data_IF_073896873685
#
_entry.id   IF_073896873685
#
_cell.length_a   1.000
_cell.length_b   1.000
_cell.length_c   1.000
_cell.angle_alpha   90.00
_cell.angle_beta   90.00
_cell.angle_gamma   90.00
#
_symmetry.space_group_name_H-M   'P 1'
#
loop_
_entity.id
_entity.type
_entity.pdbx_description
1 polymer ?
#
# COMPACT_ATOMS: atom_id res chain seq x y z
N UNK A 1 16.67 17.37 4.18
CA UNK A 1 16.46 15.98 3.44
C UNK A 1 14.90 15.90 2.90
N UNK A 2 14.50 15.37 1.78
CA UNK A 2 13.18 15.12 1.19
C UNK A 2 12.65 14.40 2.19
N UNK A 3 11.71 14.27 2.21
CA UNK A 3 10.37 13.37 3.69
C UNK A 3 11.05 11.47 2.44
N UNK A 4 10.21 10.96 3.80
CA UNK A 4 10.04 9.77 3.32
C UNK A 4 9.70 9.34 1.49
N UNK A 5 9.75 8.54 0.68
CA UNK A 5 9.14 8.37 -0.58
C UNK A 5 7.38 7.40 -0.18
N UNK A 6 6.60 8.08 -0.42
CA UNK A 6 4.98 7.45 0.22
C UNK A 6 4.03 6.55 -0.94
N UNK A 7 3.79 5.72 -0.65
CA UNK A 7 3.34 5.14 -2.01
C UNK A 7 2.12 4.57 -1.28
N UNK A 8 0.80 4.51 -1.70
CA UNK A 8 -0.14 3.43 -1.19
C UNK A 8 -0.60 2.33 -2.27
N UNK A 9 -1.56 1.34 -1.88
CA UNK A 9 -1.53 0.24 -2.56
C UNK A 9 -3.15 0.33 -2.58
N UNK A 10 -3.64 0.41 -3.70
CA UNK A 10 -5.02 0.29 -3.97
C UNK A 10 -5.58 -0.23 -5.48
N UNK A 11 -6.99 -0.57 -4.72
CA UNK A 11 -7.66 -1.21 -6.55
C UNK A 11 -8.80 -1.21 -5.45
N UNK A 12 -10.32 -0.80 -6.10
CA UNK A 12 -11.41 -1.13 -5.77
C UNK A 12 -11.86 -2.21 -6.04
N UNK A 13 -11.45 -3.19 -6.76
CA UNK A 13 -11.54 -4.55 -5.96
C UNK A 13 -11.32 -5.55 -5.31
N UNK A 14 -12.01 -5.48 -4.82
CA UNK A 14 -11.69 -6.77 -3.60
C UNK A 14 -10.82 -8.43 -4.03
N UNK A 15 -9.79 -8.63 -3.11
CA UNK A 15 -9.46 -10.06 -3.67
C UNK A 15 -8.23 -9.90 -4.73
N UNK A 16 -7.86 -8.93 -4.99
CA UNK A 16 -6.61 -8.51 -6.30
C UNK A 16 -5.21 -8.33 -5.76
N UNK A 17 -5.54 -9.08 -4.25
CA UNK A 17 -3.96 -8.94 -3.59
C UNK A 17 -3.23 -7.55 -2.98
N UNK A 18 -4.16 -6.68 -2.65
CA UNK A 18 -3.38 -5.79 -2.24
C UNK A 18 -2.56 -5.50 -1.24
N UNK A 19 -2.60 -6.28 -0.19
CA UNK A 19 -1.93 -6.50 1.31
C UNK A 19 -0.75 -7.55 1.09
N UNK A 20 -1.21 -8.17 -0.10
CA UNK A 20 0.31 -9.19 -0.19
C UNK A 20 0.86 -8.40 -1.35
N UNK A 21 0.32 -7.71 -2.41
CA UNK A 21 1.30 -6.84 -3.04
C UNK A 21 2.81 -5.85 -1.90
N UNK A 22 1.64 -5.39 -1.05
CA UNK A 22 1.86 -4.29 -0.08
C UNK A 22 3.16 -4.91 0.56
N UNK A 23 2.70 -6.01 1.33
CA UNK A 23 3.69 -6.45 2.46
C UNK A 23 5.50 -7.06 1.71
N UNK A 24 4.91 -7.43 0.35
CA UNK A 24 5.90 -7.89 -0.68
C UNK A 24 6.88 -6.54 -1.14
N UNK A 25 5.89 -5.80 -1.60
CA UNK A 25 6.97 -4.49 -2.00
C UNK A 25 7.70 -3.74 -0.97
N UNK A 26 6.86 -3.63 0.56
CA UNK A 26 8.07 -3.49 1.95
C UNK A 26 9.19 -4.10 2.03
N UNK A 27 9.04 -5.24 1.66
CA UNK A 27 9.88 -6.21 2.32
C UNK A 27 10.94 -6.31 1.07
N UNK A 28 10.83 -5.74 0.07
CA UNK A 28 11.69 -5.71 -1.27
C UNK A 28 12.46 -4.79 -0.85
N UNK A 29 11.95 -3.73 -0.38
CA UNK A 29 12.85 -2.27 -0.16
C UNK A 29 13.26 -2.46 1.05
N UNK A 30 12.71 -3.04 2.02
CA UNK A 30 14.25 -3.72 3.34
C UNK A 30 14.94 -4.68 2.96
N UNK A 31 14.77 -5.33 1.93
CA UNK A 31 15.93 -6.68 1.69
C UNK A 31 17.55 -5.23 0.61
N UNK A 32 16.65 -4.59 -0.30
CA UNK A 32 17.79 -3.53 -0.66
C UNK A 32 18.24 -2.69 0.43
N UNK A 33 17.87 -2.45 1.65
CA UNK A 33 18.38 -2.37 3.08
C UNK A 33 17.67 -0.74 3.20
N UNK A 34 16.70 -0.71 3.05
CA UNK A 34 16.02 0.82 2.82
C UNK A 34 15.04 0.31 4.29
N UNK A 35 14.97 1.85 4.99
CA UNK A 35 13.88 1.86 6.70
C UNK A 35 12.29 1.65 5.82
N UNK A 36 11.32 0.87 6.22
CA UNK A 36 10.16 1.20 5.63
C UNK A 36 9.43 1.53 6.52
N UNK A 37 7.86 2.26 6.61
CA UNK A 37 7.20 1.92 7.27
C UNK A 37 6.03 1.43 6.26
N UNK A 38 4.72 0.43 7.55
CA UNK A 38 4.01 -0.14 6.58
C UNK A 38 2.65 0.70 7.56
N UNK A 39 1.48 0.85 6.75
CA UNK A 39 0.37 1.53 7.14
C UNK A 39 -0.86 0.23 6.71
N UNK A 40 -1.49 -0.15 7.73
CA UNK A 40 -2.76 -0.87 7.62
C UNK A 40 -3.84 0.03 7.54
N UNK A 41 -4.34 0.39 6.44
CA UNK A 41 -5.38 1.40 6.57
C UNK A 41 -7.29 0.94 6.31
N UNK A 42 -6.59 -1.11 6.26
CA UNK A 42 -8.03 -1.60 5.79
C UNK A 42 -8.51 -1.48 7.22
N UNK A 43 -9.98 -1.21 7.16
CA UNK A 43 -10.04 -2.03 8.98
C UNK A 43 -10.92 -3.83 9.15
N UNK A 44 -10.52 -4.24 8.04
CA UNK A 44 -10.18 -5.52 8.17
C UNK A 44 -9.01 -6.36 8.46
N UNK A 45 -7.86 -5.20 8.96
CA UNK A 45 -6.55 -5.85 9.61
C UNK A 45 -5.61 -7.08 8.95
N UNK A 46 -5.95 -7.20 7.66
CA UNK A 46 -5.60 -8.23 7.10
C UNK A 46 -3.69 -7.94 6.65
N UNK A 47 -3.40 -6.83 6.75
CA UNK A 47 -1.80 -6.56 7.00
C UNK A 47 -1.29 -6.80 8.09
N UNK A 48 -2.14 -6.58 9.10
CA UNK A 48 -2.06 -6.72 10.43
C UNK A 48 -1.45 -8.09 10.45
N UNK A 49 -2.77 -8.74 10.30
CA UNK A 49 -2.64 -10.30 11.13
C UNK A 49 -1.85 -10.90 9.59
N UNK A 50 -1.48 -10.78 8.76
CA UNK A 50 -0.15 -10.83 7.69
C UNK A 50 1.20 -10.72 7.66
N UNK A 51 1.26 -9.79 8.85
CA UNK A 51 2.72 -9.45 9.70
C UNK A 51 2.74 -10.08 10.50
N UNK A 52 1.95 -10.61 11.59
CA UNK A 52 2.12 -11.15 12.19
C UNK A 52 1.79 -10.75 14.01
N UNK A 53 1.60 -9.63 13.56
CA UNK A 53 0.81 -8.56 14.64
C UNK A 53 -0.59 -8.65 15.16
N UNK A 54 -1.39 -9.15 15.32
CA UNK A 54 -2.63 -9.74 15.09
C UNK A 54 -3.08 -9.47 16.54
N UNK A 55 -2.09 -9.60 17.29
CA UNK A 55 -2.44 -9.00 18.78
C UNK A 55 -3.18 -7.70 18.93
N UNK A 56 -1.86 -6.92 18.24
CA UNK A 56 -2.09 -5.24 17.99
C UNK A 56 -3.85 -4.97 17.44
N UNK A 57 -4.61 -5.67 16.54
CA UNK A 57 -5.73 -5.10 16.02
C UNK A 57 -6.66 -4.99 16.76
N UNK A 58 -6.81 -5.78 18.23
CA UNK A 58 -7.71 -6.12 19.22
C UNK A 58 -7.12 -5.15 20.43
N UNK A 59 -5.79 -4.52 20.46
CA UNK A 59 -5.13 -3.62 21.48
C UNK A 59 -6.47 -2.55 22.11
N UNK A 60 -6.28 -2.08 22.91
CA UNK A 60 -6.71 -0.79 23.90
C UNK A 60 -5.89 0.36 23.46
N UNK A 61 -6.85 1.92 23.28
CA UNK A 61 -6.38 2.82 22.59
C UNK A 61 -4.91 3.35 23.54
N UNK A 62 -4.12 4.07 22.78
CA UNK A 62 -4.44 5.06 21.24
C UNK A 62 -4.32 3.65 19.95
N UNK A 63 -4.69 4.05 19.33
CA UNK A 63 -4.85 3.30 18.31
C UNK A 63 -4.72 4.15 17.01
N UNK A 64 -4.40 3.77 15.82
CA UNK A 64 -4.74 4.52 14.56
C UNK A 64 -5.56 5.32 14.38
N UNK A 65 -7.00 4.79 14.51
CA UNK A 65 -8.46 6.05 14.61
C UNK A 65 -7.85 6.66 15.23
N UNK A 66 -7.28 6.58 16.65
CA UNK A 66 -7.63 7.55 17.56
C UNK A 66 -6.28 8.76 17.50
N UNK A 67 -5.59 8.28 16.66
CA UNK A 67 -4.16 8.94 16.23
C UNK A 67 -4.28 10.02 15.03
N UNK A 68 -5.87 9.41 14.24
CA UNK A 68 -5.80 9.82 12.79
C UNK A 68 -6.88 11.64 13.66
N UNK A 69 -7.97 11.17 14.62
CA UNK A 69 -8.98 11.66 14.68
C UNK A 69 -8.70 12.96 15.99
N UNK A 70 -7.63 12.49 17.01
CA UNK A 70 -6.78 13.15 17.71
C UNK A 70 -5.68 13.59 18.20
N UNK A 71 -5.13 14.03 17.10
CA UNK A 71 -3.74 13.94 16.91
C UNK A 71 -2.38 15.23 18.29
N UNK A 72 -3.44 15.62 18.60
CA UNK A 72 -2.86 16.38 19.92
C UNK A 72 -2.86 15.76 20.86
N UNK A 73 -3.59 14.32 20.94
CA UNK A 73 -3.80 13.42 22.16
C UNK A 73 -2.85 12.15 22.12
N UNK A 74 -2.85 12.02 21.02
CA UNK A 74 -2.08 10.52 20.50
C UNK A 74 -0.40 11.12 19.93
N UNK A 75 0.76 10.84 19.93
CA UNK A 75 2.00 10.73 19.38
C UNK A 75 1.71 9.55 18.18
N UNK A 76 2.26 9.57 17.13
CA UNK A 76 2.27 9.20 15.84
C UNK A 76 3.55 7.62 16.46
N UNK A 77 4.42 8.31 17.09
CA UNK A 77 5.41 6.75 17.50
C UNK A 77 4.47 6.00 18.68
N UNK A 78 3.72 6.49 19.41
CA UNK A 78 2.79 5.48 20.37
C UNK A 78 2.38 4.69 19.64
N UNK A 79 1.67 4.34 18.07
CA UNK A 79 1.03 3.38 17.66
C UNK A 79 2.05 2.77 16.31
N UNK A 80 3.43 2.81 16.25
CA UNK A 80 3.80 2.05 15.68
C UNK A 80 4.52 1.42 16.60
N UNK A 81 4.30 -0.19 15.77
CA UNK A 81 5.33 -1.50 16.23
C UNK A 81 5.96 -2.09 15.18
N UNK A 82 7.18 -2.67 15.87
CA UNK A 82 8.25 -2.95 15.35
C UNK A 82 7.99 -4.22 14.86
N UNK A 83 8.62 -4.59 13.67
CA UNK A 83 8.38 -5.85 12.66
C UNK A 83 10.02 -6.46 12.21
N UNK A 84 10.77 -7.61 12.27
CA UNK A 84 11.78 -7.94 11.24
C UNK A 84 12.25 -7.27 10.14
N UNK A 85 11.21 -6.66 9.45
CA UNK A 85 11.55 -6.51 7.83
C UNK A 85 11.71 -5.13 7.93
N UNK A 86 10.36 -4.59 8.66
CA UNK A 86 9.78 -3.28 8.68
C UNK A 86 8.99 -2.57 10.32
N UNK A 87 8.87 -1.58 10.32
CA UNK A 87 7.84 -1.10 11.05
C UNK A 87 6.44 -0.55 10.93
N UNK A 88 5.49 -1.26 11.62
CA UNK A 88 4.07 -1.37 11.11
C UNK A 88 2.96 -0.30 12.05
N UNK A 89 2.65 0.69 11.38
CA UNK A 89 1.29 0.74 11.91
C UNK A 89 -0.03 0.22 11.88
N UNK A 90 -0.47 -0.53 12.81
CA UNK A 90 -1.22 -1.41 12.77
C UNK A 90 -2.71 -1.00 12.52
N UNK A 91 -3.53 -1.82 11.84
CA UNK A 91 -5.37 -1.48 12.19
C UNK A 91 -5.33 -1.81 12.97
N UNK A 92 -6.46 -1.66 13.61
CA UNK A 92 -7.51 -1.73 14.68
C UNK A 92 -8.76 -2.38 14.86
N UNK A 93 -9.52 -2.59 15.57
CA UNK A 93 -10.89 -2.78 15.09
C UNK A 93 -12.16 -1.53 15.47
N UNK A 94 -11.48 -0.53 15.78
CA UNK A 94 -11.82 0.72 15.64
C UNK A 94 -11.85 1.54 14.50
N UNK A 95 -11.50 0.62 13.96
CA UNK A 95 -11.02 1.59 11.58
C UNK A 95 -12.20 1.17 11.30
N UNK A 96 -13.50 0.40 11.67
CA UNK A 96 -14.78 0.08 11.52
C UNK A 96 -15.21 1.09 11.45
N UNK A 97 -15.08 1.97 12.27
CA UNK A 97 -16.18 3.76 12.41
C UNK A 97 -15.55 4.88 12.07
N UNK A 98 -13.82 4.50 11.18
CA UNK A 98 -13.04 5.54 10.68
C UNK A 98 -14.26 6.17 9.77
N UNK A 99 -14.54 5.87 8.55
CA UNK A 99 -15.48 6.92 7.58
C UNK A 99 -16.41 7.42 8.53
N UNK A 100 -16.82 7.23 9.20
CA UNK A 100 -18.11 8.17 9.92
C UNK A 100 -17.62 9.16 11.32
N UNK A 101 -16.09 8.71 11.40
CA UNK A 101 -15.16 9.72 12.35
C UNK A 101 -14.76 10.28 11.54
N UNK A 102 -13.81 10.39 10.38
CA UNK A 102 -13.54 11.32 9.36
C UNK A 102 -14.40 12.18 8.58
N UNK A 103 -15.08 11.59 8.35
CA UNK A 103 -16.34 12.86 7.88
C UNK A 103 -16.95 13.86 9.00
N UNK A 104 -16.54 13.70 10.21
CA UNK A 104 -16.87 14.62 10.64
C UNK A 104 -15.64 15.92 10.86
N UNK A 105 -14.82 15.53 10.62
CA UNK A 105 -13.53 16.07 10.59
C UNK A 105 -13.34 17.85 9.48
N UNK A 106 -12.95 18.25 9.68
CA UNK A 106 -12.75 19.31 8.91
C UNK A 106 -12.25 19.66 7.38
N UNK A 107 -10.77 18.53 8.14
CA UNK A 107 -9.61 18.25 7.42
C UNK A 107 -9.50 16.61 6.76
N UNK A 108 -10.86 16.12 6.76
CA UNK A 108 -10.65 14.77 6.72
C UNK A 108 -9.94 13.89 5.49
N UNK A 109 -9.36 14.72 4.76
CA UNK A 109 -8.46 14.44 3.73
C UNK A 109 -7.47 14.76 3.54
N UNK A 110 -6.54 15.36 5.02
CA UNK A 110 -4.95 15.00 4.92
C UNK A 110 -4.67 14.55 6.64
N UNK A 111 -5.74 13.62 6.98
CA UNK A 111 -5.47 13.47 8.56
C UNK A 111 -3.97 12.22 8.37
N UNK A 112 -4.65 11.25 7.09
CA UNK A 112 -3.19 10.57 7.04
C UNK A 112 -1.92 11.13 7.07
N UNK A 113 -1.93 12.22 5.95
CA UNK A 113 -0.53 13.22 5.65
C UNK A 113 0.07 13.67 7.08
N UNK A 114 -0.87 14.20 8.12
CA UNK A 114 -0.57 15.13 9.48
C UNK A 114 0.01 13.90 10.24
N UNK A 115 -0.77 12.99 10.21
CA UNK A 115 -0.43 11.10 10.83
C UNK A 115 1.09 11.35 10.56
N UNK A 116 1.39 10.93 9.42
CA UNK A 116 2.67 10.71 8.58
C UNK A 116 3.78 11.36 9.23
N UNK A 117 3.26 13.09 8.92
CA UNK A 117 4.36 13.91 9.18
C UNK A 117 4.78 13.85 10.26
N UNK A 118 4.15 14.11 11.68
CA UNK A 118 4.07 13.61 12.59
C UNK A 118 5.22 12.17 13.62
N UNK A 119 5.07 11.36 12.93
CA UNK A 119 6.02 10.04 12.85
C UNK A 119 7.89 10.75 12.62
N UNK A 120 8.39 10.77 13.75
CA UNK A 120 9.86 11.37 13.96
C UNK A 120 10.92 10.46 13.55
N UNK A 121 10.37 9.53 13.42
CA UNK A 121 11.44 7.98 13.15
C UNK A 121 12.23 8.08 11.55
N UNK A 122 13.16 7.88 11.35
CA UNK A 122 13.79 8.61 9.71
C UNK A 122 13.67 7.53 8.77
N UNK A 123 12.22 7.22 8.25
CA UNK A 123 11.95 6.06 7.17
C UNK A 123 12.07 6.62 5.95
N UNK A 124 12.76 5.97 4.90
CA UNK A 124 12.99 6.28 3.74
C UNK A 124 11.93 5.88 2.56
N UNK A 125 10.86 5.18 3.21
CA UNK A 125 9.86 4.47 2.24
C UNK A 125 8.59 4.27 3.33
N UNK A 126 7.29 4.85 2.93
CA UNK A 126 5.97 4.55 3.73
C UNK A 126 5.16 3.96 2.22
N UNK A 127 4.45 2.57 3.21
CA UNK A 127 3.88 1.58 2.34
C UNK A 127 2.49 1.89 2.75
N UNK A 128 1.19 1.81 2.25
CA UNK A 128 0.08 2.48 3.13
C UNK A 128 -0.87 0.89 1.84
N UNK A 129 -1.48 0.03 2.40
CA UNK A 129 -2.09 -1.03 2.50
C UNK A 129 -3.76 -0.53 2.30
N UNK A 130 -4.19 -0.53 1.49
CA UNK A 130 -5.53 0.05 1.50
C UNK A 130 -7.22 -0.76 1.38
N UNK A 131 -8.19 -0.15 1.96
CA UNK A 131 -9.44 -1.32 1.92
C UNK A 131 -9.62 -1.02 0.65
N UNK A 132 -10.62 -2.32 0.05
CA UNK A 132 -10.88 -2.40 -0.78
C UNK A 132 -12.01 -1.98 -1.54
N UNK A 133 -12.49 -0.62 -0.90
CA UNK A 133 -13.23 0.31 -1.55
C UNK A 133 -13.02 1.50 -1.71
N UNK A 134 -13.35 2.32 -2.82
CA UNK A 134 -13.07 3.86 -2.81
C UNK A 134 -14.09 4.97 -1.98
N UNK A 135 -13.13 5.91 -1.14
CA UNK A 135 -14.23 6.60 -0.26
C UNK A 135 -12.87 6.72 0.55
N UNK A 136 -13.35 7.45 1.78
CA UNK A 136 -12.66 8.69 2.85
C UNK A 136 -11.19 7.95 2.88
N UNK A 137 -11.10 6.62 3.70
CA UNK A 137 -9.85 6.15 3.86
C UNK A 137 -9.01 6.05 2.67
N UNK A 138 -9.60 5.74 1.11
CA UNK A 138 -8.79 6.02 0.23
C UNK A 138 -8.07 6.58 -0.43
N UNK A 139 -9.27 7.89 0.08
CA UNK A 139 -8.66 9.09 -0.33
C UNK A 139 -7.45 9.40 0.70
N UNK A 140 -7.98 9.93 1.92
CA UNK A 140 -6.52 10.12 2.87
C UNK A 140 -5.46 9.41 2.30
N UNK A 141 -5.25 7.54 2.01
CA UNK A 141 -4.45 6.89 1.11
C UNK A 141 -3.10 7.83 0.08
N UNK A 142 -4.51 8.29 -1.15
CA UNK A 142 -4.09 8.45 -2.20
C UNK A 142 -3.60 10.35 -2.70
N UNK A 143 -3.78 10.76 -1.39
CA UNK A 143 -3.79 12.37 -1.19
C UNK A 143 -2.35 12.09 -0.34
N UNK A 144 -2.35 11.60 0.39
CA UNK A 144 -0.86 11.25 1.63
C UNK A 144 0.00 11.01 0.89
N UNK A 145 -0.15 10.36 -0.13
CA UNK A 145 0.90 9.25 -0.89
C UNK A 145 1.42 10.10 -1.90
N UNK A 146 0.57 10.63 -2.72
CA UNK A 146 0.43 10.50 -4.36
C UNK A 146 1.36 9.73 -5.20
N UNK A 147 1.62 8.62 -4.41
CA UNK A 147 2.20 7.45 -5.66
C UNK A 147 1.24 5.95 -5.40
N UNK A 148 1.16 5.46 -6.42
CA UNK A 148 0.21 4.70 -6.48
C UNK A 148 0.66 3.51 -7.32
N UNK A 149 0.51 2.12 -6.61
CA UNK A 149 0.62 1.13 -6.64
C UNK A 149 -0.43 0.26 -7.06
N UNK A 150 -0.83 -0.12 -8.46
CA UNK A 150 -2.28 -1.07 -9.09
C UNK A 150 -2.17 -2.31 -8.96
N UNK A 151 -2.31 -3.15 -7.82
CA UNK A 151 -2.52 -4.73 -8.00
C UNK A 151 -3.89 -4.80 -8.93
N UNK A 152 -3.79 -6.05 -10.04
CA UNK A 152 -5.31 -6.25 -11.11
C UNK A 152 -4.68 -7.73 -11.05
N UNK A 153 -5.96 -8.47 -11.01
CA UNK A 153 -6.18 -10.03 -11.95
C UNK A 153 -5.95 -9.90 -13.15
N UNK A 154 -5.64 -11.04 -14.08
CA UNK A 154 -5.40 -10.69 -15.54
C UNK A 154 -7.51 -11.46 -15.70
N UNK A 155 -7.85 -11.14 -15.28
CA UNK A 155 -9.64 -11.17 -15.71
C UNK A 155 -10.15 -9.92 -16.62
N UNK A 156 -11.34 -10.08 -17.23
CA UNK A 156 -11.71 -9.02 -18.08
C UNK A 156 -12.37 -8.14 -16.96
N UNK A 157 -12.72 -8.22 -15.50
CA UNK A 157 -13.59 -7.72 -14.83
C UNK A 157 -12.28 -6.47 -14.54
N UNK A 158 -11.09 -7.10 -14.73
CA UNK A 158 -10.14 -5.92 -14.06
C UNK A 158 -10.29 -4.61 -14.62
N UNK A 159 -10.68 -4.69 -16.46
CA UNK A 159 -10.44 -3.55 -17.13
C UNK A 159 -11.56 -2.02 -16.44
N UNK A 160 -12.83 -2.73 -16.05
CA UNK A 160 -13.75 -1.62 -15.63
C UNK A 160 -13.16 -1.22 -14.33
N UNK A 161 -12.64 -1.92 -13.59
CA UNK A 161 -11.88 -1.98 -12.39
C UNK A 161 -10.57 -0.50 -12.11
N UNK A 162 -9.91 -0.66 -13.66
CA UNK A 162 -9.06 0.03 -13.85
C UNK A 162 -10.03 1.67 -14.29
N UNK A 163 -10.71 1.66 -14.86
CA UNK A 163 -11.16 2.58 -15.45
C UNK A 163 -11.99 2.93 -14.56
N UNK A 164 -12.61 2.82 -13.26
CA UNK A 164 -13.12 3.34 -12.44
C UNK A 164 -12.74 4.32 -11.51
N UNK A 165 -10.90 3.31 -11.41
CA UNK A 165 -10.28 3.85 -10.55
C UNK A 165 -9.41 4.99 -11.05
N UNK A 166 -8.91 4.87 -12.54
CA UNK A 166 -8.83 6.26 -12.96
C UNK A 166 -9.89 7.72 -12.88
N UNK A 167 -11.28 6.91 -13.13
CA UNK A 167 -12.07 7.95 -13.35
C UNK A 167 -12.24 8.69 -11.44
N UNK A 168 -11.94 7.77 -10.81
CA UNK A 168 -11.93 8.06 -9.17
C UNK A 168 -10.59 8.98 -9.01
N UNK A 169 -9.01 9.08 -9.26
CA UNK A 169 -8.19 9.64 -9.19
C UNK A 169 -8.42 10.92 -9.80
N UNK A 170 -8.66 10.92 -10.90
CA UNK A 170 -9.32 12.36 -11.93
C UNK A 170 -10.15 12.91 -10.94
N UNK A 171 -11.38 12.65 -10.42
CA UNK A 171 -12.13 13.80 -9.93
C UNK A 171 -11.12 14.06 -8.14
N UNK A 172 -10.14 12.75 -7.44
CA UNK A 172 -9.59 13.31 -6.45
C UNK A 172 -8.44 14.43 -6.60
N UNK A 173 -7.69 14.13 -7.54
CA UNK A 173 -7.01 15.38 -7.79
C UNK A 173 -7.31 16.62 -8.42
N UNK A 174 -8.90 16.53 -8.87
CA UNK A 174 -9.52 17.91 -9.49
C UNK A 174 -10.39 18.93 -7.80
N UNK A 175 -10.64 17.60 -7.08
CA UNK A 175 -10.82 18.41 -5.64
C UNK A 175 -10.46 19.08 -4.92
N UNK A 176 -9.05 18.20 -4.71
CA UNK A 176 -8.05 18.37 -3.83
C UNK A 176 -6.88 18.95 -4.11
N UNK A 177 -6.09 19.44 -5.56
CA UNK A 177 -5.31 20.21 -5.93
C UNK A 177 -3.93 19.42 -5.88
N UNK A 178 -4.04 17.72 -6.03
CA UNK A 178 -2.97 16.80 -5.84
C UNK A 178 -2.90 16.40 -7.26
N UNK A 179 -0.98 15.59 -7.46
CA UNK A 179 -1.07 14.86 -8.65
C UNK A 179 -0.47 13.73 -8.36
N UNK A 180 -1.72 12.39 -8.18
CA UNK A 180 -1.55 11.15 -8.06
C UNK A 180 -0.94 10.54 -9.19
N UNK A 181 0.34 10.05 -9.23
CA UNK A 181 0.74 9.30 -10.54
C UNK A 181 0.99 7.72 -10.09
N UNK A 182 0.94 6.76 -10.57
CA UNK A 182 0.48 5.60 -11.03
C UNK A 182 2.12 5.25 -11.07
N UNK A 183 2.86 4.56 -10.42
CA UNK A 183 4.74 4.17 -10.25
C UNK A 183 4.69 2.63 -10.58
N UNK A 184 3.47 2.08 -10.53
CA UNK A 184 3.66 0.64 -10.89
C UNK A 184 2.04 0.12 -10.84
N UNK A 185 2.34 -1.23 -11.79
CA UNK A 185 1.20 -1.66 -12.24
C UNK A 185 1.14 -3.21 -11.81
N UNK A 186 0.59 -3.92 -11.07
CA UNK A 186 1.04 -6.01 -10.84
C UNK A 186 -0.32 -6.35 -11.21
N UNK A 187 0.64 -7.10 -12.47
CA UNK A 187 -0.37 -8.26 -12.44
C UNK A 187 -0.67 -9.14 -11.77
N UNK A 188 -1.49 -10.07 -10.93
CA UNK A 188 -1.55 -10.63 -10.08
C UNK A 188 -2.08 -11.85 -10.28
N UNK A 189 -1.46 -13.35 -9.37
CA UNK A 189 -2.36 -14.61 -9.57
C UNK A 189 -2.08 -15.02 -11.07
N UNK A 190 -1.21 -14.38 -11.98
CA UNK A 190 -0.92 -15.32 -13.27
C UNK A 190 -1.01 -16.64 -13.39
N UNK A 191 -1.63 -17.44 -14.11
CA UNK A 191 -1.51 -18.85 -14.80
C UNK A 191 -0.92 -19.26 -15.67
N UNK A 192 -0.88 -18.02 -16.78
CA UNK A 192 -0.18 -18.29 -17.70
C UNK A 192 -1.04 -18.51 -19.21
N UNK A 193 -2.39 -18.16 -18.75
CA UNK A 193 -3.69 -18.88 -19.83
C UNK A 193 -3.66 -17.81 -21.01
N UNK A 194 -4.15 -18.21 -21.93
CA UNK A 194 -4.07 -17.45 -22.75
C UNK A 194 -5.03 -15.88 -22.63
N UNK A 195 -6.22 -16.39 -21.79
CA UNK A 195 -6.69 -14.96 -21.51
C UNK A 195 -5.50 -13.89 -20.49
N UNK A 196 -5.00 -14.62 -19.42
CA UNK A 196 -3.51 -13.65 -18.57
C UNK A 196 -2.97 -12.99 -20.08
N UNK A 197 -2.18 -13.65 -21.38
CA UNK A 197 -1.61 -13.25 -22.31
C UNK A 197 -2.82 -11.84 -22.81
N UNK A 198 -3.98 -12.19 -23.13
CA UNK A 198 -4.53 -10.83 -23.72
C UNK A 198 -4.98 -9.94 -22.83
N UNK A 199 -5.06 -10.26 -21.37
CA UNK A 199 -4.88 -9.19 -20.69
C UNK A 199 -4.19 -8.73 -20.42
N UNK A 200 -2.46 -9.25 -19.96
CA UNK A 200 -1.53 -8.44 -20.06
C UNK A 200 -1.19 -7.02 -21.27
N UNK A 201 -1.54 -7.59 -22.38
CA UNK A 201 -1.47 -6.58 -23.86
C UNK A 201 -2.24 -5.89 -23.68
N UNK A 202 -3.51 -5.86 -22.58
CA UNK A 202 -4.32 -4.89 -22.98
C UNK A 202 -3.62 -3.86 -21.37
N UNK A 203 -3.28 -4.13 -20.47
CA UNK A 203 -2.55 -3.72 -19.48
C UNK A 203 -1.62 -2.46 -20.18
N UNK A 204 -0.49 -3.11 -20.56
CA UNK A 204 0.49 -2.30 -21.90
C UNK A 204 0.05 -1.24 -22.46
N UNK A 205 -1.16 -1.76 -23.05
CA UNK A 205 -1.88 -0.61 -24.14
C UNK A 205 -2.86 0.39 -23.00
N UNK A 206 -3.37 -0.20 -22.68
CA UNK A 206 -3.78 1.18 -21.17
C UNK A 206 -3.22 2.01 -20.68
N UNK A 207 -1.83 1.50 -20.15
CA UNK A 207 -0.91 2.54 -19.21
C UNK A 207 0.22 1.86 -19.57
N UNK A 208 0.89 2.57 -20.94
CA UNK A 208 2.31 2.25 -21.61
C UNK A 208 3.24 2.76 -21.01
N UNK A 209 3.23 4.22 -20.04
CA UNK A 209 4.16 4.75 -19.67
C UNK A 209 4.19 4.06 -17.74
N UNK A 210 3.69 3.15 -17.32
CA UNK A 210 3.65 2.06 -16.28
C UNK A 210 3.78 1.51 -15.95
N UNK A 211 5.45 0.89 -15.20
CA UNK A 211 5.93 -0.35 -15.66
C UNK A 211 5.38 -1.47 -15.01
N UNK A 212 4.78 -2.18 -15.93
CA UNK A 212 3.85 -3.61 -15.29
C UNK A 212 4.88 -4.95 -14.76
N UNK A 213 4.53 -5.49 -13.59
CA UNK A 213 5.29 -6.09 -13.00
C UNK A 213 4.02 -7.39 -12.98
N UNK A 214 4.54 -8.67 -13.03
CA UNK A 214 3.78 -9.78 -13.64
C UNK A 214 3.98 -10.75 -12.16
N UNK A 215 2.92 -10.87 -11.61
CA UNK A 215 3.50 -12.07 -10.33
C UNK A 215 1.82 -13.16 -10.29
N UNK A 216 3.06 -14.36 -10.57
CA UNK A 216 2.94 -15.68 -10.86
C UNK A 216 1.95 -15.95 -9.15
N UNK A 217 0.76 -16.47 -9.72
CA UNK A 217 0.14 -17.12 -7.89
C UNK A 217 1.36 -18.50 -7.73
N UNK A 218 1.44 -18.61 -6.50
CA UNK A 218 2.20 -19.11 -5.83
C UNK A 218 1.74 -19.65 -4.61
N UNK A 219 2.04 -20.38 -4.12
CA UNK A 219 1.86 -21.34 -2.75
C UNK A 219 2.71 -20.48 -1.58
N UNK A 220 4.08 -20.25 -1.89
CA UNK A 220 5.13 -19.26 -0.96
C UNK A 220 4.41 -18.03 -0.42
N UNK A 221 3.71 -16.97 -1.52
CA UNK A 221 3.22 -16.13 -1.14
C UNK A 221 2.19 -16.29 0.17
N UNK A 222 1.37 -17.22 -0.11
CA UNK A 222 0.14 -17.75 1.01
C UNK A 222 1.19 -18.20 2.21
N UNK A 223 1.70 -18.76 2.30
CA UNK A 223 2.56 -19.30 3.61
C UNK A 223 3.70 -18.13 4.13
N UNK A 224 3.90 -16.95 3.40
CA UNK A 224 4.84 -16.18 4.00
C UNK A 224 3.87 -15.06 4.63
N UNK A 225 3.05 -15.09 4.17
CA UNK A 225 1.42 -14.50 4.66
C UNK A 225 1.46 -14.98 6.05
N UNK A 226 0.93 -16.28 5.81
CA UNK A 226 0.75 -17.32 6.83
C UNK A 226 1.44 -17.02 8.39
N UNK A 227 2.76 -17.58 8.09
CA UNK A 227 3.93 -17.02 8.37
C UNK A 227 4.77 -15.34 9.45
N UNK A 228 3.71 -14.75 8.99
CA UNK A 228 3.80 -13.12 9.39
C UNK A 228 5.15 -12.36 9.05
N UNK A 229 5.29 -13.35 7.50
CA UNK A 229 6.20 -11.90 6.75
C UNK A 229 6.00 -11.91 5.21
N UNK A 230 7.20 -11.39 4.88
CA UNK A 230 7.10 -11.19 2.92
C UNK A 230 7.93 -12.49 2.91
N UNK A 231 7.92 -12.78 1.28
CA UNK A 231 9.15 -13.54 0.87
C UNK A 231 10.01 -13.58 1.06
N UNK A 232 10.84 -12.44 1.36
CA UNK A 232 12.23 -11.93 1.69
C UNK A 232 12.65 -12.96 2.90
N UNK A 233 11.92 -12.59 4.05
CA UNK A 233 12.20 -13.31 5.13
C UNK A 233 11.31 -14.60 5.33
N UNK A 234 10.73 -15.34 4.41
CA UNK A 234 10.15 -16.95 4.42
C UNK A 234 11.27 -18.03 4.14
N UNK A 235 11.02 -18.88 4.37
CA UNK A 235 11.96 -19.98 4.76
C UNK A 235 11.77 -20.68 3.26
N UNK A 236 10.76 -20.54 2.84
CA UNK A 236 10.80 -20.57 0.98
C UNK A 236 11.07 -19.70 0.39
N UNK A 237 12.05 -20.41 -0.96
CA UNK A 237 12.47 -19.01 -1.82
C UNK A 237 11.51 -19.53 -3.24
N UNK A 238 10.93 -18.27 -3.88
CA UNK A 238 9.86 -18.13 -5.08
C UNK A 238 10.45 -17.03 -6.33
N UNK A 239 10.43 -17.83 -6.92
CA UNK A 239 10.56 -16.75 -7.94
C UNK A 239 10.02 -15.34 -8.27
N UNK A 240 8.99 -15.43 -7.38
CA UNK A 240 8.43 -13.52 -7.02
C UNK A 240 9.77 -12.46 -6.47
N UNK A 241 10.59 -13.50 -5.86
CA UNK A 241 11.28 -12.42 -5.29
C UNK A 241 11.65 -11.64 -5.77
N UNK A 242 12.44 -11.99 -7.27
CA UNK A 242 12.60 -11.28 -8.47
C UNK A 242 11.72 -10.35 -9.17
N UNK A 243 11.12 -10.06 -9.31
CA UNK A 243 10.01 -9.69 -9.58
C UNK A 243 9.74 -8.35 -8.66
N UNK A 244 9.67 -8.67 -7.59
CA UNK A 244 9.54 -7.62 -6.10
C UNK A 244 10.34 -6.73 -5.77
N UNK A 245 11.74 -7.79 -5.92
CA UNK A 245 13.31 -6.57 -5.96
C UNK A 245 13.18 -5.82 -7.35
N UNK A 246 12.38 -6.03 -8.59
CA UNK A 246 12.77 -5.34 -9.88
C UNK A 246 11.86 -3.91 -9.68
N UNK A 247 10.35 -4.22 -9.03
CA UNK A 247 9.75 -3.76 -8.67
C UNK A 247 10.77 -2.49 -7.50
N UNK A 248 10.96 -2.92 -6.78
CA UNK A 248 11.88 -1.89 -5.72
C UNK A 248 12.94 -1.41 -6.47
N UNK A 249 13.88 -1.67 -6.91
CA UNK A 249 14.57 -1.17 -7.54
C UNK A 249 14.34 0.24 -8.50
N UNK A 250 13.08 0.00 -9.46
CA UNK A 250 12.59 0.82 -10.00
C UNK A 250 11.64 1.86 -9.24
N UNK A 251 11.60 2.18 -8.10
CA UNK A 251 10.80 2.98 -6.78
C UNK A 251 12.35 3.54 -6.42
N UNK A 252 13.55 2.98 -6.35
CA UNK A 252 14.75 3.45 -5.67
C UNK A 252 15.10 4.45 -6.95
N UNK A 253 15.06 3.86 -8.15
CA UNK A 253 15.75 4.56 -9.25
C UNK A 253 14.66 6.19 -9.10
N UNK A 254 13.19 6.11 -9.00
CA UNK A 254 12.53 6.98 -9.32
C UNK A 254 12.47 8.00 -8.15
N UNK A 255 12.76 7.81 -6.71
CA UNK A 255 12.70 8.42 -5.98
C UNK A 255 13.81 8.81 -5.27
N UNK A 256 15.27 8.36 -5.85
CA UNK A 256 16.52 8.60 -5.02
C UNK A 256 17.20 10.01 -6.42
N UNK A 257 16.15 9.42 -7.28
CA UNK A 257 16.99 10.61 -8.24
C UNK A 257 16.17 12.07 -8.25
N UNK A 258 14.88 11.95 -7.17
CA UNK A 258 14.51 13.44 -7.20
C UNK A 258 15.13 14.15 -6.07
N UNK A 259 15.87 13.42 -4.94
CA UNK A 259 17.13 14.00 -4.13
C UNK A 259 18.19 14.69 -5.04
N UNK A 260 18.55 14.56 -6.02
CA UNK A 260 19.57 14.73 -6.88
C UNK A 260 19.36 16.68 -7.52
N UNK A 261 18.03 16.73 -7.71
CA UNK A 261 17.35 17.90 -8.60
C UNK A 261 16.95 19.18 -7.56
N UNK A 262 16.55 18.83 -6.10
CA UNK A 262 16.48 20.17 -5.04
C UNK A 262 17.84 21.18 -4.75
#
# INVERSE_FOLDING_TARGET
>A
MAGPARLCVTNQKGGVGKTTVAINVAGALNELGRNVLFVDLDPQGNATEGLGLLEAYDDEPPTLLDALIDPEAVSPDDIVHSHSEMDVVTSNIDMNAAASALARQSNAETLLEDLLDGIEEGYEYVIVDCPPHLGVLTDNALCATENLVIPALTEPTSKRSLELLFDYVGSLEMDHDVEIEPVALVANRIETTREDEEMLAWFEDALPDVPLYRVRKRVALQRAFTDGKSVFEADEETDMETVFTALAETLEDRFSTREVTA
#
